data_IF_980038306417
#
_entry.id   IF_980038306417
#
_cell.length_a   1.000
_cell.length_b   1.000
_cell.length_c   1.000
_cell.angle_alpha   90.00
_cell.angle_beta   90.00
_cell.angle_gamma   90.00
#
_symmetry.space_group_name_H-M   'P 1'
#
loop_
_entity.id
_entity.type
_entity.pdbx_description
1 polymer ?
#
# COMPACT_ATOMS: atom_id res chain seq x y z
N UNK A 1 -21.43 -10.61 28.76
CA UNK A 1 -20.63 -10.66 27.29
C UNK A 1 -19.02 -10.07 27.68
N UNK A 2 -18.50 -11.06 28.02
CA UNK A 2 -16.56 -10.64 28.63
C UNK A 2 -16.00 -10.28 27.37
N UNK A 3 -15.53 -8.93 26.89
CA UNK A 3 -14.58 -8.25 26.01
C UNK A 3 -13.03 -8.41 26.61
N UNK A 4 -13.36 -8.75 28.28
CA UNK A 4 -11.79 -7.85 28.37
C UNK A 4 -11.00 -9.68 28.17
N UNK A 5 -12.25 -11.05 28.70
CA UNK A 5 -11.40 -11.96 28.51
C UNK A 5 -11.04 -11.98 26.47
N UNK A 6 -11.85 -12.13 25.80
CA UNK A 6 -11.94 -11.90 24.66
C UNK A 6 -10.22 -11.58 23.99
N UNK A 7 -10.31 -9.70 24.41
CA UNK A 7 -9.01 -9.07 24.18
C UNK A 7 -7.77 -9.56 25.06
N UNK A 8 -8.06 -10.48 25.95
CA UNK A 8 -6.76 -10.95 25.97
C UNK A 8 -6.61 -12.11 25.50
N UNK A 9 -7.55 -12.84 24.86
CA UNK A 9 -7.03 -14.09 23.97
C UNK A 9 -6.39 -13.79 22.55
N UNK A 10 -7.18 -12.68 22.29
CA UNK A 10 -6.63 -11.94 20.56
C UNK A 10 -5.01 -11.82 20.94
N UNK A 11 -4.80 -10.92 22.02
CA UNK A 11 -3.34 -10.74 22.21
C UNK A 11 -2.35 -11.68 22.23
N UNK A 12 -2.69 -12.91 23.23
CA UNK A 12 -2.28 -14.32 23.09
C UNK A 12 -2.12 -14.52 22.03
N UNK A 13 -3.10 -15.01 21.28
CA UNK A 13 -2.87 -15.07 19.69
C UNK A 13 -2.05 -14.84 18.96
N UNK A 14 -2.00 -13.66 18.91
CA UNK A 14 -0.70 -12.97 18.23
C UNK A 14 0.19 -12.77 18.34
N UNK A 15 0.47 -12.59 19.90
CA UNK A 15 2.00 -13.25 20.73
C UNK A 15 2.35 -14.82 19.90
N UNK A 16 1.68 -15.64 19.89
CA UNK A 16 2.21 -17.11 19.19
C UNK A 16 2.36 -17.24 17.83
N UNK A 17 1.30 -16.32 16.87
CA UNK A 17 1.30 -16.07 15.38
C UNK A 17 2.83 -14.92 14.92
N UNK A 18 3.20 -14.29 15.86
CA UNK A 18 4.02 -13.38 15.02
C UNK A 18 4.90 -12.62 17.17
N UNK A 19 5.67 -11.98 16.10
CA UNK A 19 6.48 -10.91 17.28
C UNK A 19 5.77 -9.35 17.71
N UNK A 20 5.22 -9.60 18.67
CA UNK A 20 4.42 -8.55 18.70
C UNK A 20 5.11 -7.79 20.29
N UNK A 21 5.98 -6.76 20.18
CA UNK A 21 6.73 -5.80 21.03
C UNK A 21 5.59 -5.55 22.46
N UNK A 22 6.41 -5.63 23.75
CA UNK A 22 5.57 -5.74 24.67
C UNK A 22 4.78 -4.35 24.94
N UNK A 23 4.87 -3.39 24.67
CA UNK A 23 4.13 -1.99 24.36
C UNK A 23 3.46 -1.90 23.48
N UNK A 24 3.06 -2.32 22.58
CA UNK A 24 2.31 -2.64 22.01
C UNK A 24 1.20 -4.00 21.81
N UNK A 25 1.50 -4.75 22.50
CA UNK A 25 0.68 -5.88 23.24
C UNK A 25 -0.07 -5.21 24.07
N UNK A 26 0.76 -4.18 25.14
CA UNK A 26 -0.51 -3.35 26.27
C UNK A 26 -1.23 -2.22 25.79
N UNK A 27 -0.58 -2.07 24.44
CA UNK A 27 -1.64 -0.75 24.01
C UNK A 27 -2.63 -1.68 23.78
N UNK A 28 -2.78 -2.57 22.91
CA UNK A 28 -3.81 -3.41 22.65
C UNK A 28 -4.51 -4.30 23.56
N UNK A 29 -4.26 -4.39 24.79
CA UNK A 29 -4.92 -5.16 26.24
C UNK A 29 -5.62 -3.64 26.44
N UNK A 30 -5.18 -2.89 27.12
CA UNK A 30 -5.56 -1.09 26.91
C UNK A 30 -7.00 -0.85 26.26
N UNK A 31 -6.70 -0.76 25.07
CA UNK A 31 -7.65 -0.56 24.24
C UNK A 31 -8.75 -1.48 24.12
N UNK A 32 -9.81 -0.75 24.46
CA UNK A 32 -11.38 -1.56 23.95
C UNK A 32 -11.40 -1.69 22.50
N UNK A 33 -11.01 -2.16 21.95
CA UNK A 33 -11.39 -2.75 20.04
C UNK A 33 -13.05 -2.48 20.00
N UNK A 34 -13.73 -3.20 20.49
CA UNK A 34 -15.35 -2.75 20.20
C UNK A 34 -16.17 -2.24 20.38
N UNK A 35 -15.34 -0.76 21.17
CA UNK A 35 -16.05 0.55 21.35
C UNK A 35 -16.17 1.28 20.41
N UNK A 36 -14.96 0.47 19.25
CA UNK A 36 -14.68 1.39 17.95
C UNK A 36 -15.26 0.68 16.77
N UNK A 37 -16.05 -0.27 16.74
CA UNK A 37 -17.08 -0.90 15.72
C UNK A 37 -17.53 -1.49 16.75
N UNK A 38 -18.91 -0.51 16.85
CA UNK A 38 -20.09 -0.69 17.38
C UNK A 38 -21.52 -1.48 16.57
N UNK A 39 -21.77 -2.36 17.24
CA UNK A 39 -23.03 -3.25 16.59
C UNK A 39 -22.45 -4.67 15.70
N UNK A 40 -20.77 -4.55 15.90
CA UNK A 40 -20.56 -6.02 15.54
C UNK A 40 -20.66 -6.88 16.93
N UNK A 41 -21.04 -8.02 16.58
CA UNK A 41 -20.67 -9.26 17.88
C UNK A 41 -19.23 -8.90 18.11
N UNK A 42 -19.50 -9.91 19.54
CA UNK A 42 -18.36 -9.19 20.03
C UNK A 42 -17.11 -10.36 20.02
N UNK A 43 -17.45 -11.80 19.49
CA UNK A 43 -16.92 -12.44 19.16
C UNK A 43 -15.67 -12.17 17.28
N UNK A 44 -16.67 -11.47 16.90
CA UNK A 44 -16.09 -10.93 15.25
C UNK A 44 -15.44 -9.27 15.79
N UNK A 45 -15.80 -9.27 16.87
CA UNK A 45 -14.70 -7.67 17.12
C UNK A 45 -13.17 -7.74 17.81
N UNK A 46 -13.46 -9.17 17.96
CA UNK A 46 -12.20 -9.62 18.51
C UNK A 46 -11.06 -11.04 17.52
N UNK A 47 -11.90 -10.93 16.79
CA UNK A 47 -11.02 -12.15 15.79
C UNK A 47 -9.73 -11.40 14.76
N UNK A 48 -8.93 -11.93 14.33
CA UNK A 48 -7.78 -11.53 13.94
C UNK A 48 -7.85 -11.07 12.32
N UNK A 49 -9.21 -10.77 12.06
CA UNK A 49 -9.45 -10.28 10.73
C UNK A 49 -9.86 -8.51 10.55
N UNK A 50 -9.91 -8.31 9.25
CA UNK A 50 -10.81 -7.13 8.83
C UNK A 50 -12.24 -7.09 9.17
N UNK A 51 -12.64 -5.67 9.85
CA UNK A 51 -14.44 -5.32 9.63
C UNK A 51 -14.39 -4.00 8.71
N UNK A 52 -15.13 -4.42 7.55
CA UNK A 52 -15.65 -3.84 6.71
C UNK A 52 -16.72 -2.73 7.24
N UNK A 53 -15.97 -1.38 7.31
CA UNK A 53 -17.09 -0.50 8.14
C UNK A 53 -17.63 0.26 6.93
N UNK A 54 -17.28 0.74 6.06
CA UNK A 54 -17.93 1.50 5.29
C UNK A 54 -17.50 1.14 3.44
N UNK A 55 -18.51 1.12 2.21
CA UNK A 55 -18.54 0.96 1.32
C UNK A 55 -19.65 1.95 0.75
N UNK A 56 -18.65 2.53 -0.89
CA UNK A 56 -19.01 3.13 -1.48
C UNK A 56 -20.86 2.88 -2.40
N UNK A 57 -21.17 3.53 -3.22
CA UNK A 57 -22.46 3.65 -3.62
C UNK A 57 -22.63 2.32 -4.80
N UNK A 58 -21.54 1.97 -5.35
CA UNK A 58 -20.98 0.77 -6.36
C UNK A 58 -21.15 -0.68 -5.32
N UNK A 59 -20.80 -0.57 -3.83
CA UNK A 59 -21.01 -1.74 -2.83
C UNK A 59 -19.60 -1.90 -2.36
N UNK A 60 -18.68 -1.11 -3.08
CA UNK A 60 -16.74 -1.44 -3.04
C UNK A 60 -16.63 -1.06 -1.52
N UNK A 61 -15.43 -1.76 -0.75
CA UNK A 61 -15.15 -1.80 0.66
C UNK A 61 -14.38 -0.31 0.08
N UNK A 62 -14.40 0.32 0.89
CA UNK A 62 -13.70 2.03 1.25
C UNK A 62 -13.51 2.33 2.54
N UNK A 63 -13.55 1.44 3.91
CA UNK A 63 -12.81 1.96 5.05
C UNK A 63 -13.21 0.18 6.31
N UNK A 64 -11.82 0.28 6.56
CA UNK A 64 -12.31 -1.06 7.12
C UNK A 64 -11.39 -0.95 8.58
N UNK A 65 -12.41 -1.11 9.86
CA UNK A 65 -11.08 -1.68 11.05
C UNK A 65 -9.81 -3.11 10.98
N UNK A 66 -8.97 -2.66 10.65
CA UNK A 66 -7.88 -3.15 9.85
C UNK A 66 -7.86 -4.24 10.82
N UNK A 67 -7.12 -5.74 10.21
CA UNK A 67 -6.95 -6.87 10.96
C UNK A 67 -5.77 -6.61 12.07
N UNK A 68 -6.38 -6.89 13.40
CA UNK A 68 -5.13 -6.85 14.76
C UNK A 68 -4.00 -6.98 14.16
N UNK A 69 -3.79 -8.27 13.63
CA UNK A 69 -2.44 -8.55 13.51
C UNK A 69 -1.31 -7.83 12.57
N UNK A 70 -2.09 -7.41 11.33
CA UNK A 70 -1.15 -6.33 10.48
C UNK A 70 -0.92 -4.87 11.74
N UNK A 71 -1.84 -4.49 12.46
CA UNK A 71 -1.43 -3.13 13.46
C UNK A 71 -0.39 -3.74 14.32
N UNK A 72 -0.16 -4.89 14.38
CA UNK A 72 0.51 -5.71 15.56
C UNK A 72 2.27 -4.91 14.97
N UNK A 73 2.13 -5.18 13.87
CA UNK A 73 3.35 -5.23 13.04
C UNK A 73 3.39 -3.59 12.43
N UNK A 74 2.36 -3.02 12.06
CA UNK A 74 2.44 -1.47 11.81
C UNK A 74 2.99 -0.70 12.79
N UNK A 75 2.50 -1.11 13.81
CA UNK A 75 3.18 -0.27 15.17
C UNK A 75 4.58 -0.87 15.98
N UNK A 76 4.54 -1.86 15.99
CA UNK A 76 5.96 -2.27 16.01
C UNK A 76 7.31 -1.87 14.89
N UNK A 77 6.73 -2.10 13.50
CA UNK A 77 7.64 -1.18 12.61
C UNK A 77 7.33 0.47 12.78
N UNK A 78 6.68 1.06 13.43
CA UNK A 78 6.54 2.85 13.77
C UNK A 78 7.40 2.94 15.07
N UNK A 79 7.38 1.88 16.03
CA UNK A 79 8.44 2.37 17.22
C UNK A 79 7.81 3.41 17.65
N UNK A 80 6.93 3.63 18.56
CA UNK A 80 6.17 4.78 18.96
C UNK A 80 6.90 4.52 20.57
N UNK A 81 7.29 5.95 20.65
CA UNK A 81 7.70 6.14 22.23
C UNK A 81 7.14 6.90 23.12
N UNK A 82 6.83 6.80 24.37
CA UNK A 82 6.55 8.58 24.78
C UNK A 82 6.94 9.65 24.15
N UNK A 83 5.75 10.82 24.62
CA UNK A 83 6.14 11.59 24.49
C UNK A 83 6.47 12.28 22.58
N UNK A 84 6.33 11.41 21.98
CA UNK A 84 6.43 11.45 20.57
C UNK A 84 4.93 12.41 19.65
N UNK A 85 5.27 12.96 19.19
CA UNK A 85 3.92 13.47 17.75
C UNK A 85 3.98 12.59 17.01
N UNK A 86 3.04 12.02 16.80
CA UNK A 86 2.56 10.81 15.64
C UNK A 86 1.10 11.84 15.09
N UNK A 87 1.75 11.58 13.37
CA UNK A 87 0.35 11.88 12.33
C UNK A 87 0.32 10.45 11.86
N UNK A 88 -1.10 10.63 11.86
CA UNK A 88 -2.14 8.99 11.39
C UNK A 88 -2.54 9.57 10.13
N UNK A 89 -2.57 8.61 9.02
CA UNK A 89 -3.49 9.23 7.50
C UNK A 89 -4.09 7.80 7.58
N UNK A 90 -5.78 8.33 7.52
CA UNK A 90 -6.61 7.16 7.59
C UNK A 90 -6.92 7.15 8.88
N UNK A 91 -8.19 7.65 9.47
CA UNK A 91 -8.22 8.00 11.32
C UNK A 91 -9.54 6.65 10.90
N UNK A 92 -9.95 6.20 10.12
CA UNK A 92 -11.36 5.55 9.95
C UNK A 92 -11.93 5.37 11.09
N UNK A 93 -12.25 4.13 12.21
CA UNK A 93 -12.72 4.06 13.15
C UNK A 93 -12.22 4.90 14.70
N UNK A 94 -10.62 5.08 14.10
CA UNK A 94 -10.43 5.94 15.37
C UNK A 94 -9.32 4.86 16.07
N UNK A 95 -9.74 3.70 16.34
CA UNK A 95 -9.20 2.40 17.07
C UNK A 95 -7.65 2.48 17.06
N UNK A 96 -6.79 2.70 15.95
CA UNK A 96 -5.47 2.86 15.59
C UNK A 96 -4.74 3.97 16.75
N UNK A 97 -5.49 5.43 16.20
CA UNK A 97 -5.21 6.60 16.91
C UNK A 97 -5.48 6.25 18.80
N UNK A 98 -6.34 5.68 18.61
CA UNK A 98 -6.38 5.43 20.53
C UNK A 98 -5.05 4.31 20.91
N UNK A 99 -4.96 3.29 19.92
CA UNK A 99 -3.43 2.40 20.32
C UNK A 99 -2.49 3.86 20.05
N UNK A 100 -2.37 4.07 19.32
CA UNK A 100 -1.28 5.84 19.22
C UNK A 100 -0.63 6.73 20.92
N UNK A 101 -2.65 7.01 21.18
CA UNK A 101 -2.88 7.74 22.19
C UNK A 101 -2.00 6.91 23.55
N UNK A 102 -2.42 5.52 23.89
CA UNK A 102 -1.85 4.83 24.78
C UNK A 102 -0.22 4.72 24.56
N UNK A 103 0.63 4.58 23.38
CA UNK A 103 1.75 4.13 23.40
C UNK A 103 2.44 5.65 23.35
N UNK A 104 2.13 6.85 23.18
CA UNK A 104 2.61 8.20 23.34
C UNK A 104 2.65 8.93 24.68
N UNK A 105 1.61 8.41 25.47
CA UNK A 105 1.30 8.65 26.88
C UNK A 105 1.08 10.23 26.59
N UNK A 106 0.74 10.70 28.05
CA UNK A 106 0.15 11.98 28.17
C UNK A 106 1.31 13.13 27.77
N UNK A 107 2.58 13.00 27.82
CA UNK A 107 3.11 13.62 26.78
C UNK A 107 3.15 14.18 25.49
N UNK A 108 2.63 12.61 24.89
CA UNK A 108 2.57 13.10 23.46
C UNK A 108 1.31 13.34 22.82
N UNK A 109 1.09 13.46 21.66
CA UNK A 109 0.24 13.85 20.80
C UNK A 109 0.34 12.84 19.63
N UNK A 110 -1.31 12.92 19.21
CA UNK A 110 -1.63 12.29 17.91
C UNK A 110 -2.62 13.23 16.94
N UNK A 111 -2.05 13.03 15.57
CA UNK A 111 -3.32 13.94 15.01
C UNK A 111 -3.40 12.73 13.94
N UNK A 112 -5.07 12.37 13.84
CA UNK A 112 -5.52 11.51 13.22
C UNK A 112 -5.95 11.77 11.74
N UNK A 113 -5.93 12.26 10.09
CA UNK A 113 -6.57 12.68 9.40
C UNK A 113 -7.07 11.52 8.72
N UNK A 114 -8.91 12.07 8.09
CA UNK A 114 -9.53 11.07 7.10
C UNK A 114 -10.31 11.97 6.33
N UNK A 115 -10.44 11.85 4.99
CA UNK A 115 -10.73 12.18 3.65
C UNK A 115 -12.26 12.30 3.89
N UNK A 116 -13.20 11.57 4.59
CA UNK A 116 -14.49 11.74 4.59
C UNK A 116 -15.31 12.19 6.16
N UNK A 117 -15.99 13.39 6.64
CA UNK A 117 -16.11 13.90 7.23
C UNK A 117 -17.19 12.96 8.25
N UNK A 118 -17.87 12.01 7.75
CA UNK A 118 -18.87 11.14 8.77
C UNK A 118 -17.94 10.07 9.61
N UNK A 119 -17.05 9.52 8.74
CA UNK A 119 -15.60 8.68 9.45
C UNK A 119 -15.13 9.41 10.29
N UNK A 120 -14.57 10.93 10.25
CA UNK A 120 -13.89 11.17 11.27
C UNK A 120 -15.03 11.80 12.16
N UNK A 121 -16.18 12.02 12.46
CA UNK A 121 -17.33 11.96 13.38
C UNK A 121 -17.49 10.62 14.13
N UNK A 122 -17.73 9.66 13.75
CA UNK A 122 -17.45 8.67 13.94
C UNK A 122 -16.08 8.24 15.03
N UNK A 123 -14.85 8.71 14.06
CA UNK A 123 -13.95 8.21 15.26
C UNK A 123 -13.84 8.79 16.40
N UNK A 124 -13.89 10.41 16.29
CA UNK A 124 -14.63 11.27 17.58
C UNK A 124 -15.21 10.86 18.71
N UNK A 125 -16.51 10.08 18.14
CA UNK A 125 -17.88 9.72 18.85
C UNK A 125 -16.79 8.14 19.87
N UNK A 126 -16.16 7.20 18.62
CA UNK A 126 -15.70 6.00 19.13
C UNK A 126 -14.60 6.07 20.54
N UNK A 127 -13.53 7.61 20.25
CA UNK A 127 -12.52 8.18 20.78
C UNK A 127 -13.16 8.44 22.38
N UNK A 128 -14.63 9.19 22.23
CA UNK A 128 -14.54 10.20 24.06
C UNK A 128 -15.49 8.79 24.29
N UNK A 129 -16.22 8.29 23.55
CA UNK A 129 -16.91 6.71 24.57
C UNK A 129 -15.80 6.00 25.30
N UNK A 130 -14.39 5.69 24.20
CA UNK A 130 -12.96 5.14 25.12
C UNK A 130 -12.76 5.87 25.89
N UNK A 131 -12.83 6.79 26.20
CA UNK A 131 -12.48 7.69 27.47
C UNK A 131 -11.06 8.28 27.02
N UNK A 132 -10.57 8.12 25.21
CA UNK A 132 -8.87 8.39 25.27
C UNK A 132 -9.06 10.14 24.72
N UNK A 133 -7.94 10.46 25.40
CA UNK A 133 -7.44 12.18 25.19
C UNK A 133 -6.38 12.05 24.57
N UNK A 134 -5.68 12.93 23.95
CA UNK A 134 -4.39 13.61 23.11
C UNK A 134 -4.38 12.74 21.84
N UNK A 135 -5.78 12.76 21.25
CA UNK A 135 -5.88 12.69 19.70
C UNK A 135 -7.37 14.07 18.90
N UNK A 136 -6.36 14.29 18.50
CA UNK A 136 -7.06 15.49 17.32
C UNK A 136 -7.25 14.60 16.36
N UNK A 137 -8.96 14.37 15.65
CA UNK A 137 -8.92 13.78 14.20
C UNK A 137 -10.09 14.62 13.39
N UNK A 138 -9.31 15.27 11.94
CA UNK A 138 -9.64 16.14 11.78
C UNK A 138 -10.12 15.52 9.68
N UNK A 139 -11.22 16.14 9.63
CA UNK A 139 -11.57 16.20 7.84
C UNK A 139 -10.51 16.68 7.09
N UNK A 140 -9.68 15.98 6.33
CA UNK A 140 -8.19 16.44 5.74
C UNK A 140 -8.12 15.61 4.76
N UNK A 141 -7.40 16.06 3.33
CA UNK A 141 -7.33 14.61 2.39
C UNK A 141 -5.48 14.86 2.80
N UNK A 142 -5.00 12.87 3.59
CA UNK A 142 -4.18 13.33 4.04
C UNK A 142 -2.93 12.85 3.39
N UNK A 143 -3.01 13.48 1.67
CA UNK A 143 -1.50 14.12 1.20
C UNK A 143 -1.14 15.23 1.76
N UNK A 144 -1.87 16.21 2.54
CA UNK A 144 -1.18 17.34 2.70
C UNK A 144 -0.24 17.38 3.89
N UNK A 145 -0.95 16.06 4.71
CA UNK A 145 -0.45 16.00 6.25
C UNK A 145 -1.19 17.19 6.87
N UNK A 146 -0.33 17.17 8.38
CA UNK A 146 -1.03 18.45 9.32
C UNK A 146 0.29 19.52 9.67
N UNK A 147 0.71 20.52 8.73
CA UNK A 147 1.82 21.18 9.25
C UNK A 147 1.49 21.72 10.91
N UNK A 148 0.42 21.83 11.28
CA UNK A 148 0.48 22.55 12.68
C UNK A 148 0.84 22.21 13.92
N UNK A 149 1.19 20.43 13.92
CA UNK A 149 2.01 19.99 14.69
C UNK A 149 3.51 19.70 14.22
N UNK A 150 3.79 19.99 13.33
CA UNK A 150 5.13 19.37 12.23
C UNK A 150 6.25 19.48 13.54
N UNK A 151 7.39 19.31 13.14
CA UNK A 151 7.61 18.17 12.79
C UNK A 151 7.21 16.85 13.88
N UNK A 152 6.79 15.56 13.08
CA UNK A 152 6.31 14.65 13.64
C UNK A 152 7.69 13.66 14.20
N UNK A 153 7.96 12.87 14.96
CA UNK A 153 8.70 11.63 15.60
C UNK A 153 8.18 10.76 14.38
N UNK A 154 6.84 10.54 14.40
CA UNK A 154 6.25 9.35 13.54
C UNK A 154 5.43 9.58 12.98
N UNK A 155 5.15 8.84 11.66
CA UNK A 155 4.13 9.16 10.96
C UNK A 155 3.77 7.74 9.82
N UNK A 156 2.12 7.27 9.96
CA UNK A 156 1.78 6.17 10.00
C UNK A 156 0.88 6.25 8.63
N UNK A 157 0.71 5.53 7.84
CA UNK A 157 -0.78 5.67 6.70
C UNK A 157 -1.45 4.54 7.38
N UNK A 158 -2.39 4.34 7.25
CA UNK A 158 -2.85 2.90 7.36
C UNK A 158 -4.05 2.82 6.01
N UNK A 159 -3.87 3.08 5.09
CA UNK A 159 -4.20 3.38 3.81
C UNK A 159 -3.18 2.75 3.01
N UNK A 160 -3.50 1.96 1.81
CA UNK A 160 -2.62 1.61 0.30
C UNK A 160 -2.01 2.85 -0.03
N UNK A 161 -1.00 3.31 0.00
CA UNK A 161 -0.17 4.34 -0.38
C UNK A 161 0.33 4.11 -1.81
N UNK A 162 -0.04 4.49 -2.79
CA UNK A 162 0.24 4.49 -4.48
C UNK A 162 1.49 5.02 -4.27
N UNK A 163 1.79 6.19 -4.11
CA UNK A 163 2.71 7.28 -4.04
C UNK A 163 3.12 7.98 -2.79
N UNK A 164 4.44 8.42 -2.31
CA UNK A 164 4.97 8.92 -0.85
C UNK A 164 4.56 10.57 -1.19
N UNK A 165 4.05 11.19 -0.38
CA UNK A 165 3.48 12.60 -0.36
C UNK A 165 4.47 13.23 -0.43
N UNK A 166 5.31 14.61 -1.24
CA UNK A 166 6.17 15.20 -0.47
C UNK A 166 6.12 15.75 0.65
N UNK A 167 5.17 16.31 1.28
CA UNK A 167 4.07 16.77 2.39
C UNK A 167 4.47 16.34 3.90
N UNK A 168 4.37 14.67 3.48
CA UNK A 168 4.69 13.71 4.60
C UNK A 168 6.42 13.90 5.09
N UNK A 169 6.76 13.98 4.20
CA UNK A 169 8.70 14.13 4.06
C UNK A 169 8.96 15.12 4.37
N UNK A 170 7.94 16.32 4.55
CA UNK A 170 8.92 17.46 4.73
C UNK A 170 8.36 17.79 6.42
N UNK A 171 7.03 16.99 6.57
CA UNK A 171 6.99 17.17 7.92
C UNK A 171 7.31 16.08 9.09
N UNK A 172 8.64 15.28 8.79
CA UNK A 172 9.11 14.23 9.63
C UNK A 172 10.25 14.85 10.17
N UNK A 173 10.57 14.98 12.00
CA UNK A 173 11.68 15.13 12.21
C UNK A 173 12.79 14.43 11.96
N UNK A 174 14.36 15.03 12.04
CA UNK A 174 15.17 14.55 11.77
C UNK A 174 15.09 13.08 12.79
N UNK A 175 15.33 12.49 12.09
CA UNK A 175 15.44 10.65 12.92
C UNK A 175 13.94 10.39 12.69
N UNK A 176 13.00 10.60 11.95
CA UNK A 176 11.45 10.59 12.04
C UNK A 176 11.46 9.03 10.98
N UNK A 177 10.24 8.33 11.31
CA UNK A 177 10.49 7.89 11.01
C UNK A 177 8.80 7.41 10.01
N UNK A 178 8.91 6.78 9.26
CA UNK A 178 7.41 6.61 8.33
C UNK A 178 6.61 5.02 8.18
N UNK A 179 5.50 4.45 8.21
CA UNK A 179 5.27 3.62 8.00
C UNK A 179 3.97 3.41 6.90
N UNK A 180 4.17 2.89 6.10
CA UNK A 180 3.39 3.02 4.91
C UNK A 180 2.71 1.63 4.22
N UNK A 181 1.52 0.98 4.24
CA UNK A 181 1.43 -0.03 2.87
C UNK A 181 1.64 0.87 1.48
N UNK A 182 2.90 0.76 1.25
CA UNK A 182 3.07 1.20 -0.37
C UNK A 182 2.94 0.31 -1.27
N UNK A 183 2.56 0.78 -2.20
CA UNK A 183 2.46 -0.14 -3.76
C UNK A 183 3.50 -0.16 -4.38
N UNK A 184 3.84 -1.83 -4.53
CA UNK A 184 4.54 -2.18 -5.53
C UNK A 184 3.97 -2.45 -6.64
N UNK A 185 3.70 -1.63 -7.38
CA UNK A 185 2.98 -2.00 -9.10
C UNK A 185 1.90 -3.23 -8.92
N UNK A 186 1.00 -2.78 -7.61
CA UNK A 186 -0.03 -3.81 -7.20
C UNK A 186 -0.14 -4.28 -6.10
N UNK A 187 1.25 -4.78 -5.70
CA UNK A 187 1.56 -5.68 -4.15
C UNK A 187 1.80 -4.72 -3.09
N UNK A 188 0.71 -4.65 -2.34
CA UNK A 188 1.33 -3.86 -0.92
C UNK A 188 2.06 -4.51 -0.05
N UNK A 189 2.94 -3.61 0.42
CA UNK A 189 3.84 -4.10 1.94
C UNK A 189 4.14 -2.79 2.69
N UNK A 190 4.07 -3.27 3.62
CA UNK A 190 4.36 -2.45 4.89
C UNK A 190 5.71 -1.87 4.82
N UNK A 191 6.29 -1.00 4.51
CA UNK A 191 7.24 -0.32 4.47
C UNK A 191 7.65 0.76 5.91
N UNK A 192 8.36 0.62 6.29
CA UNK A 192 9.33 1.06 7.49
C UNK A 192 10.64 1.83 7.54
N UNK A 193 10.08 3.04 6.54
CA UNK A 193 11.16 3.95 5.71
C UNK A 193 11.77 4.93 6.75
N UNK A 194 12.87 5.02 7.10
CA UNK A 194 13.92 6.42 7.52
C UNK A 194 14.55 7.07 6.82
N UNK A 195 15.27 8.27 6.78
CA UNK A 195 15.45 9.30 5.92
C UNK A 195 16.73 9.08 6.12
N UNK A 196 17.79 8.53 5.50
CA UNK A 196 19.42 8.77 4.85
C UNK A 196 20.07 10.02 3.74
N UNK A 197 20.33 10.88 4.00
CA UNK A 197 20.18 12.11 3.49
C UNK A 197 19.24 12.62 2.14
N UNK A 198 19.17 12.68 1.14
CA UNK A 198 17.85 13.16 0.20
C UNK A 198 17.14 12.04 -0.16
N UNK A 199 17.59 10.65 0.64
CA UNK A 199 17.01 9.35 0.04
C UNK A 199 15.92 9.16 1.74
N UNK A 200 15.21 8.15 1.49
CA UNK A 200 14.73 7.32 2.47
C UNK A 200 14.79 5.98 2.38
N UNK A 201 15.59 4.77 3.25
CA UNK A 201 15.65 3.83 3.35
C UNK A 201 14.76 2.89 4.23
N UNK A 202 14.32 1.91 3.55
CA UNK A 202 13.62 0.37 4.49
C UNK A 202 14.26 0.15 5.86
N UNK A 203 13.62 0.05 6.76
CA UNK A 203 14.19 -0.81 7.94
C UNK A 203 13.68 -2.04 8.25
N UNK A 204 12.56 -2.22 7.36
CA UNK A 204 11.52 -3.58 7.32
C UNK A 204 10.92 -3.46 6.84
N UNK A 205 10.20 -4.39 6.15
CA UNK A 205 9.05 -4.52 5.22
C UNK A 205 8.26 -5.83 5.57
N UNK A 206 7.10 -5.76 5.55
CA UNK A 206 6.17 -6.79 5.84
C UNK A 206 5.12 -7.05 4.53
N UNK A 207 4.20 -7.88 4.41
CA UNK A 207 3.63 -8.25 3.84
C UNK A 207 1.90 -7.74 4.20
N UNK A 208 1.20 -6.79 3.71
CA UNK A 208 -0.01 -6.23 3.84
C UNK A 208 -0.91 -5.86 2.86
N UNK A 209 -2.12 -5.89 3.00
CA UNK A 209 -2.84 -5.54 2.19
C UNK A 209 -3.86 -4.64 3.00
N UNK A 210 -4.43 -3.11 2.05
CA UNK A 210 -5.31 -2.08 2.39
C UNK A 210 -6.13 -1.47 1.19
N UNK A 211 -7.39 -0.79 2.05
CA UNK A 211 -8.05 0.05 0.77
C UNK A 211 -7.72 0.79 0.41
N UNK A 212 -7.32 1.39 -0.47
CA UNK A 212 -6.81 2.25 -1.51
C UNK A 212 -6.63 3.37 -1.51
N UNK A 213 -5.87 4.46 -0.88
CA UNK A 213 -5.59 5.79 -0.93
C UNK A 213 -6.83 6.85 -1.67
N UNK A 214 -7.37 7.49 -1.37
CA UNK A 214 -8.68 8.42 -1.88
C UNK A 214 -8.25 9.33 -2.07
N UNK A 215 -8.08 10.61 -2.83
CA UNK A 215 -7.95 12.34 -2.73
C UNK A 215 -6.81 12.12 -3.69
N UNK A 216 -5.94 13.51 -3.67
CA UNK A 216 -4.99 13.93 -4.12
C UNK A 216 -3.88 12.91 -4.85
N UNK A 217 -3.63 12.29 -4.04
CA UNK A 217 -2.70 10.99 -3.52
C UNK A 217 -3.11 9.52 -4.76
N UNK A 218 -4.80 9.60 -5.37
CA UNK A 218 -4.98 8.38 -5.69
C UNK A 218 -4.02 7.92 -6.52
N UNK A 219 -3.80 6.58 -6.97
CA UNK A 219 -2.43 5.67 -7.53
C UNK A 219 -3.69 5.27 -8.97
N UNK A 220 -3.02 4.84 -9.67
CA UNK A 220 -3.14 4.52 -11.50
C UNK A 220 -3.83 2.87 -11.48
N UNK A 221 -4.15 1.98 -10.43
CA UNK A 221 -4.25 0.75 -10.32
C UNK A 221 -5.73 0.84 -10.56
N UNK A 222 -6.52 -0.03 -11.50
CA UNK A 222 -7.77 -0.13 -12.12
C UNK A 222 -8.10 -1.70 -11.80
N UNK A 223 -9.49 -1.46 -11.54
CA UNK A 223 -10.33 -2.77 -11.44
C UNK A 223 -11.44 -2.90 -12.83
N UNK A 224 -11.13 -3.98 -13.34
CA UNK A 224 -11.62 -4.31 -14.50
C UNK A 224 -12.81 -5.42 -14.40
N UNK A 225 -13.99 -5.20 -14.11
CA UNK A 225 -15.39 -6.72 -14.06
C UNK A 225 -15.13 -7.29 -15.17
N UNK A 226 -14.38 -8.51 -15.05
CA UNK A 226 -14.79 -9.02 -16.05
C UNK A 226 -15.96 -10.22 -15.83
N UNK A 227 -16.74 -10.23 -15.00
CA UNK A 227 -17.93 -10.75 -15.33
C UNK A 227 -18.83 -10.78 -13.88
N UNK A 228 -20.20 -10.73 -13.44
CA UNK A 228 -20.73 -9.92 -11.78
C UNK A 228 -21.01 -11.69 -11.43
N UNK A 229 -21.60 -12.47 -12.31
CA UNK A 229 -22.06 -13.74 -11.47
C UNK A 229 -21.47 -15.01 -12.41
N UNK A 230 -20.50 -15.55 -11.71
CA UNK A 230 -19.79 -15.29 -10.48
C UNK A 230 -18.96 -14.34 -10.37
N UNK A 231 -18.93 -13.32 -9.29
CA UNK A 231 -18.15 -11.92 -9.69
C UNK A 231 -16.75 -12.74 -9.65
N UNK A 232 -16.18 -12.19 -10.94
CA UNK A 232 -14.73 -11.89 -11.20
C UNK A 232 -14.34 -10.50 -11.72
N UNK A 233 -13.28 -10.57 -11.01
CA UNK A 233 -12.20 -8.90 -11.56
C UNK A 233 -10.91 -9.23 -11.76
N UNK A 234 -10.31 -8.04 -12.86
CA UNK A 234 -9.29 -8.20 -12.98
C UNK A 234 -8.49 -6.74 -12.56
N UNK A 235 -7.37 -7.02 -11.66
CA UNK A 235 -7.16 -5.63 -11.15
C UNK A 235 -5.50 -5.46 -11.53
N UNK A 236 -5.44 -4.65 -12.41
CA UNK A 236 -4.11 -3.93 -12.87
C UNK A 236 -3.65 -3.16 -12.37
N UNK A 237 -1.90 -3.24 -11.98
CA UNK A 237 -1.37 -2.05 -11.78
C UNK A 237 -1.54 -0.30 -12.13
N UNK A 238 -1.76 -0.51 -13.47
CA UNK A 238 -1.59 0.28 -14.23
C UNK A 238 -2.70 -0.01 -15.22
N UNK A 239 -3.41 1.14 -16.00
CA UNK A 239 -4.75 1.58 -17.21
C UNK A 239 -4.16 0.32 -18.20
N UNK A 240 -4.84 -0.20 -18.66
CA UNK A 240 -4.27 -1.02 -19.95
C UNK A 240 -5.50 -2.19 -20.85
N UNK A 241 -5.24 -2.61 -21.57
CA UNK A 241 -5.86 -3.32 -22.22
C UNK A 241 -5.54 -4.55 -22.39
N UNK A 242 -6.62 -5.72 -21.65
CA UNK A 242 -6.74 -6.83 -21.61
C UNK A 242 -8.04 -7.92 -22.52
N UNK A 243 -8.30 -7.26 -23.02
CA UNK A 243 -8.95 -8.21 -24.08
C UNK A 243 -10.07 -8.94 -23.42
N UNK A 244 -10.88 -10.31 -24.53
CA UNK A 244 -11.76 -10.43 -23.38
C UNK A 244 -11.13 -12.22 -22.63
N UNK A 245 -10.98 -11.21 -20.98
CA UNK A 245 -10.36 -12.59 -20.58
C UNK A 245 -11.76 -13.38 -19.71
N UNK A 246 -12.77 -13.37 -19.41
CA UNK A 246 -13.99 -13.82 -19.47
C UNK A 246 -13.93 -14.96 -20.72
N UNK A 247 -14.27 -14.80 -21.81
CA UNK A 247 -13.87 -15.72 -23.17
C UNK A 247 -12.60 -16.54 -22.91
N UNK A 248 -11.68 -15.88 -22.61
CA UNK A 248 -10.16 -16.58 -22.49
C UNK A 248 -10.33 -17.71 -21.43
N UNK A 249 -10.93 -17.06 -20.29
CA UNK A 249 -11.05 -18.07 -18.93
C UNK A 249 -11.64 -19.06 -19.19
N UNK A 250 -12.68 -19.26 -20.41
CA UNK A 250 -13.57 -20.07 -20.33
C UNK A 250 -13.23 -21.42 -21.35
N UNK A 251 -12.24 -20.91 -21.96
CA UNK A 251 -11.30 -22.14 -22.97
C UNK A 251 -10.53 -22.47 -22.04
N UNK A 252 -9.96 -24.18 -22.44
CA UNK A 252 -9.73 -25.53 -22.00
C UNK A 252 -8.13 -24.76 -21.91
N UNK A 253 -7.42 -24.71 -20.87
CA UNK A 253 -6.44 -24.48 -20.40
C UNK A 253 -5.13 -25.33 -20.83
N UNK A 254 -4.02 -24.70 -21.29
CA UNK A 254 -2.64 -24.97 -21.42
C UNK A 254 -1.67 -25.10 -19.63
N UNK A 255 -1.77 -26.79 -19.21
CA UNK A 255 -1.21 -26.70 -17.87
C UNK A 255 0.19 -26.81 -18.09
N UNK A 256 1.41 -25.72 -17.16
CA UNK A 256 2.61 -26.40 -17.09
C UNK A 256 2.52 -26.62 -15.74
N UNK A 257 3.38 -27.58 -15.75
CA UNK A 257 3.59 -27.68 -13.94
C UNK A 257 5.08 -27.93 -13.81
N UNK A 258 5.36 -26.63 -12.94
CA UNK A 258 6.84 -25.89 -12.32
C UNK A 258 7.30 -27.13 -11.13
N UNK A 259 6.55 -27.32 -10.32
CA UNK A 259 6.77 -28.50 -8.93
C UNK A 259 5.20 -29.09 -8.98
N UNK A 260 5.66 -30.40 -8.99
CA UNK A 260 4.58 -31.40 -8.57
C UNK A 260 4.07 -31.53 -7.23
N UNK A 261 4.92 -31.30 -5.88
CA UNK A 261 4.87 -31.06 -4.91
C UNK A 261 5.21 -29.30 -4.34
N UNK A 262 3.85 -28.68 -3.88
CA UNK A 262 4.34 -27.57 -3.19
C UNK A 262 4.19 -27.80 -1.73
N UNK A 263 4.78 -27.44 -0.42
CA UNK A 263 4.72 -27.65 1.23
C UNK A 263 4.62 -26.50 1.57
N UNK A 264 4.20 -25.57 1.23
CA UNK A 264 4.40 -24.28 1.60
C UNK A 264 2.41 -23.51 1.08
N UNK A 265 1.94 -23.24 2.14
CA UNK A 265 1.08 -22.99 2.32
C UNK A 265 0.44 -21.65 0.66
N UNK A 266 -0.39 -21.85 0.30
CA UNK A 266 -0.73 -21.23 -1.37
C UNK A 266 -0.81 -19.56 -0.93
N UNK A 267 -0.87 -19.33 0.13
CA UNK A 267 -0.82 -17.99 0.53
C UNK A 267 0.75 -17.43 0.55
N UNK A 268 1.76 -17.82 0.97
CA UNK A 268 2.77 -17.53 1.01
C UNK A 268 3.21 -17.48 -0.44
N UNK A 269 3.02 -19.05 -1.38
CA UNK A 269 3.57 -18.84 -2.36
C UNK A 269 2.94 -17.68 -3.31
N UNK A 270 1.38 -17.75 -3.14
CA UNK A 270 0.99 -16.45 -3.97
C UNK A 270 1.74 -15.24 -3.60
N UNK A 271 1.94 -14.47 -3.04
CA UNK A 271 2.37 -13.35 -2.41
C UNK A 271 3.87 -12.90 -2.90
N UNK A 272 4.51 -14.05 -2.50
CA UNK A 272 6.03 -14.66 -3.27
C UNK A 272 6.04 -14.31 -4.54
N UNK A 273 5.11 -14.76 -5.37
CA UNK A 273 5.20 -14.98 -6.28
C UNK A 273 4.44 -13.10 -7.61
N UNK A 274 3.71 -13.13 -6.88
CA UNK A 274 3.33 -11.80 -7.11
C UNK A 274 4.30 -10.46 -6.40
N UNK A 275 4.81 -10.43 -5.75
CA UNK A 275 5.83 -9.51 -5.41
C UNK A 275 6.92 -9.73 -6.34
N UNK A 276 7.01 -11.16 -6.82
CA UNK A 276 8.45 -11.28 -8.02
C UNK A 276 7.78 -10.92 -9.38
N UNK A 277 6.20 -11.15 -9.55
CA UNK A 277 6.22 -10.52 -11.04
C UNK A 277 5.84 -9.07 -11.30
N UNK A 278 5.68 -8.64 -9.76
CA UNK A 278 5.61 -6.73 -9.80
C UNK A 278 6.61 -6.48 -10.39
N UNK A 279 7.87 -7.21 -9.90
CA UNK A 279 9.29 -6.27 -9.82
C UNK A 279 9.50 -6.87 -11.57
N UNK A 280 9.37 -7.91 -12.08
CA UNK A 280 10.08 -8.39 -13.45
C UNK A 280 9.09 -8.73 -14.57
N UNK A 281 7.81 -8.52 -14.30
CA UNK A 281 6.83 -8.72 -15.25
C UNK A 281 5.50 -7.61 -15.46
N UNK A 282 6.05 -6.56 -16.20
CA UNK A 282 4.88 -5.43 -16.78
C UNK A 282 3.73 -5.67 -17.00
N UNK A 283 3.04 -6.58 -17.63
CA UNK A 283 1.38 -7.33 -18.12
C UNK A 283 1.34 -8.40 -16.86
N UNK A 284 1.45 -8.37 -15.59
CA UNK A 284 1.10 -8.92 -14.24
C UNK A 284 0.21 -8.37 -13.68
N UNK A 285 -1.12 -8.97 -13.70
CA UNK A 285 -2.40 -8.52 -12.71
C UNK A 285 -2.43 -9.67 -11.73
N UNK A 286 -3.85 -9.33 -11.18
CA UNK A 286 -4.54 -10.31 -10.20
C UNK A 286 -5.64 -10.48 -10.36
N UNK A 287 -5.97 -11.81 -10.50
CA UNK A 287 -7.34 -12.07 -10.82
C UNK A 287 -8.07 -12.51 -9.47
N UNK A 288 -9.05 -11.81 -8.91
CA UNK A 288 -9.57 -11.89 -7.67
C UNK A 288 -11.29 -12.29 -8.33
N UNK A 289 -11.54 -13.75 -7.80
CA UNK A 289 -12.41 -14.41 -7.85
C UNK A 289 -12.71 -15.71 -7.23
N UNK A 290 -13.57 -16.83 -8.20
CA UNK A 290 -12.91 -18.25 -7.90
C UNK A 290 -12.32 -18.83 -9.33
N UNK A 291 -11.28 -19.25 -9.09
CA UNK A 291 -11.01 -20.00 -10.67
C UNK A 291 -11.21 -21.51 -10.47
N UNK A 292 -12.02 -22.25 -9.61
CA UNK A 292 -11.94 -23.77 -9.49
C UNK A 292 -11.43 -24.25 -7.99
N UNK A 293 -10.87 -23.55 -6.95
CA UNK A 293 -10.11 -23.71 -5.98
C UNK A 293 -10.72 -22.98 -4.76
N UNK A 294 -11.55 -22.07 -4.52
CA UNK A 294 -12.62 -21.12 -3.96
C UNK A 294 -11.93 -19.47 -4.50
N UNK A 295 -12.67 -18.93 -3.81
CA UNK A 295 -12.16 -17.34 -3.93
C UNK A 295 -10.96 -17.11 -3.22
N UNK A 296 -10.04 -16.22 -4.21
CA UNK A 296 -8.80 -15.72 -4.03
C UNK A 296 -8.70 -14.77 -4.62
N UNK A 297 -7.36 -13.46 -4.65
CA UNK A 297 -6.02 -13.19 -5.24
C UNK A 297 -4.95 -13.83 -5.59
N UNK A 298 -5.60 -14.13 -7.37
CA UNK A 298 -4.85 -15.00 -7.90
C UNK A 298 -3.62 -14.39 -8.77
N UNK A 299 -1.95 -14.67 -8.96
CA UNK A 299 -1.44 -13.70 -9.23
C UNK A 299 -1.72 -14.17 -11.07
N UNK A 300 -1.03 -13.59 -12.10
CA UNK A 300 -1.24 -13.59 -13.22
C UNK A 300 -0.93 -12.61 -14.53
N UNK A 301 -0.54 -12.73 -15.11
CA UNK A 301 0.00 -11.59 -16.52
C UNK A 301 -1.01 -11.94 -17.61
N UNK A 302 -1.13 -11.33 -18.39
CA UNK A 302 -2.77 -10.84 -18.95
C UNK A 302 -2.07 -9.81 -20.62
N UNK A 303 -2.73 -10.44 -21.65
CA UNK A 303 -2.54 -9.78 -22.94
C UNK A 303 -4.20 -9.73 -23.81
N UNK A 304 -4.04 -8.89 -24.58
CA UNK A 304 -5.49 -8.97 -25.31
C UNK A 304 -5.64 -10.08 -26.04
N UNK A 305 -4.78 -11.04 -26.29
CA UNK A 305 -4.80 -13.17 -27.15
C UNK A 305 -5.05 -13.74 -25.84
N UNK A 306 -4.79 -13.49 -24.22
CA UNK A 306 -5.06 -14.09 -23.53
C UNK A 306 -4.30 -14.34 -22.14
N UNK A 307 -4.28 -15.09 -21.41
CA UNK A 307 -4.40 -15.04 -19.72
C UNK A 307 -3.78 -16.13 -19.17
N UNK A 308 -2.98 -16.03 -18.32
CA UNK A 308 -2.09 -17.29 -17.54
C UNK A 308 -2.10 -16.56 -16.04
N UNK A 309 -2.57 -17.70 -15.37
CA UNK A 309 -2.94 -17.77 -14.11
C UNK A 309 -1.84 -18.61 -12.90
N UNK A 310 -1.61 -18.16 -11.48
CA UNK A 310 -0.92 -19.21 -11.21
C UNK A 310 -2.13 -20.69 -10.56
N UNK A 311 -1.91 -21.57 -10.31
CA UNK A 311 -2.61 -22.53 -9.67
C UNK A 311 -1.44 -22.87 -8.42
N UNK A 312 -1.47 -22.82 -7.25
CA UNK A 312 -0.49 -23.13 -6.42
C UNK A 312 -1.19 -24.24 -4.98
N UNK A 313 -1.93 -24.84 -5.33
CA UNK A 313 -2.69 -26.20 -4.71
C UNK A 313 -2.40 -27.06 -4.63
N UNK A 314 -1.02 -27.26 -3.35
CA UNK A 314 -0.21 -28.39 -3.37
C UNK A 314 0.81 -29.19 -4.81
N UNK A 315 0.53 -28.17 -5.62
CA UNK A 315 2.01 -28.22 -6.53
C UNK A 315 1.60 -26.63 -7.38
N UNK A 316 3.10 -26.76 -8.03
CA UNK A 316 3.03 -24.97 -8.73
C UNK A 316 2.26 -25.58 -10.27
N UNK A 317 1.27 -24.60 -10.45
CA UNK A 317 1.10 -24.73 -12.27
C UNK A 317 0.95 -23.41 -12.56
N UNK A 318 1.45 -23.33 -13.78
CA UNK A 318 0.96 -22.09 -14.98
C UNK A 318 -0.10 -22.69 -15.77
N UNK A 319 -1.26 -21.77 -15.50
CA UNK A 319 -2.72 -22.28 -16.23
C UNK A 319 -2.72 -21.25 -17.51
N UNK A 320 -2.68 -21.68 -18.65
CA UNK A 320 -2.75 -20.71 -19.71
C UNK A 320 -3.94 -20.44 -20.62
N UNK A 321 -4.62 -19.60 -20.75
CA UNK A 321 -5.96 -19.46 -21.38
C UNK A 321 -6.50 -18.81 -21.92
N UNK A 322 -7.01 -19.11 -23.34
CA UNK A 322 -7.18 -17.88 -24.24
C UNK A 322 -6.31 -18.82 -25.91
N UNK A 323 -6.38 -17.81 -26.65
CA UNK A 323 -5.38 -18.17 -27.96
C UNK A 323 -3.81 -17.98 -27.31
N UNK A 324 -3.45 -16.87 -26.88
CA UNK A 324 -2.30 -16.79 -26.24
C UNK A 324 -2.06 -17.72 -25.32
N UNK A 325 -2.56 -18.22 -24.76
CA UNK A 325 -2.72 -19.12 -23.58
C UNK A 325 -1.27 -19.96 -23.18
N UNK A 326 -1.12 -20.71 -23.71
CA UNK A 326 0.48 -21.64 -24.37
C UNK A 326 1.62 -20.94 -23.97
N UNK A 327 2.00 -19.87 -24.25
CA UNK A 327 3.04 -18.18 -24.28
C UNK A 327 2.99 -18.23 -23.22
N UNK A 328 1.73 -17.40 -22.98
CA UNK A 328 1.79 -16.83 -21.40
C UNK A 328 1.80 -17.73 -20.30
N UNK A 329 1.36 -19.11 -20.73
CA UNK A 329 1.76 -20.17 -19.42
C UNK A 329 3.15 -20.13 -19.41
N UNK A 330 3.92 -20.82 -20.39
CA UNK A 330 5.21 -20.98 -20.48
C UNK A 330 6.57 -19.43 -19.89
N UNK A 331 5.73 -18.60 -20.39
CA UNK A 331 6.43 -16.90 -19.76
C UNK A 331 6.43 -17.49 -18.25
N UNK A 332 5.05 -17.58 -17.49
CA UNK A 332 4.51 -17.42 -16.32
C UNK A 332 5.08 -18.60 -15.30
N UNK A 333 5.65 -19.61 -16.04
CA UNK A 333 6.10 -21.26 -15.77
C UNK A 333 7.78 -20.64 -15.89
N UNK A 334 8.35 -19.70 -16.38
CA UNK A 334 9.55 -19.12 -16.26
C UNK A 334 9.76 -18.32 -15.42
N UNK A 335 8.82 -17.82 -14.91
CA UNK A 335 8.45 -16.49 -13.66
C UNK A 335 8.75 -17.36 -12.21
N UNK A 336 8.38 -18.59 -12.37
CA UNK A 336 8.19 -18.93 -10.76
C UNK A 336 9.43 -20.03 -10.95
N UNK A 337 10.02 -20.20 -11.95
CA UNK A 337 11.14 -21.26 -11.98
C UNK A 337 12.50 -20.00 -11.91
N UNK A 338 12.37 -19.01 -12.28
CA UNK A 338 13.56 -18.33 -11.77
C UNK A 338 13.24 -17.09 -10.22
N UNK A 339 11.85 -17.73 -9.88
CA UNK A 339 11.67 -16.53 -8.32
C UNK A 339 12.11 -18.43 -7.09
N UNK A 340 12.35 -19.28 -7.94
CA UNK A 340 12.89 -20.72 -7.05
C UNK A 340 14.10 -20.55 -7.22
N UNK A 341 14.88 -20.38 -8.19
CA UNK A 341 16.13 -20.13 -8.27
C UNK A 341 16.83 -19.18 -7.62
N UNK A 342 16.06 -18.16 -7.65
CA UNK A 342 16.54 -16.78 -6.45
C UNK A 342 16.36 -17.13 -5.23
N UNK A 343 15.48 -18.25 -4.59
CA UNK A 343 15.85 -18.83 -3.33
C UNK A 343 14.25 -18.41 -2.71
N UNK A 344 13.06 -18.02 -3.28
CA UNK A 344 12.07 -17.79 -3.31
C UNK A 344 11.90 -16.50 -2.56
N UNK A 345 12.35 -15.21 -2.86
CA UNK A 345 12.44 -14.26 -2.40
C UNK A 345 11.26 -13.89 -1.92
N UNK A 346 10.67 -13.16 -0.50
CA UNK A 346 10.02 -12.33 0.02
C UNK A 346 9.54 -11.05 0.12
N UNK A 347 8.57 -10.40 1.08
CA UNK A 347 8.63 -9.09 1.50
C UNK A 347 9.78 -9.11 2.50
N UNK A 348 10.36 -9.80 3.17
CA UNK A 348 10.78 -9.67 4.59
C UNK A 348 12.25 -9.16 3.99
N UNK A 349 12.88 -9.92 2.65
CA UNK A 349 13.75 -9.68 2.17
C UNK A 349 14.16 -8.54 1.72
N UNK A 350 12.81 -7.63 0.95
CA UNK A 350 13.15 -6.47 0.47
C UNK A 350 13.76 -5.54 0.75
N UNK A 351 14.38 -4.32 0.05
CA UNK A 351 15.03 -3.24 0.68
C UNK A 351 14.40 -2.19 -0.82
N UNK A 352 13.88 -1.22 0.12
CA UNK A 352 13.34 -0.03 -0.43
C UNK A 352 14.32 1.21 -0.49
N UNK A 353 14.86 1.49 -1.31
CA UNK A 353 15.08 3.18 -1.37
C UNK A 353 13.75 4.08 -2.04
N UNK A 354 13.82 5.20 -1.30
CA UNK A 354 12.77 5.78 -2.17
C UNK A 354 13.35 7.16 -1.93
N UNK A 355 13.58 8.33 -3.70
CA UNK A 355 13.90 9.31 -3.33
C UNK A 355 12.90 10.45 -4.03
N UNK A 356 12.49 10.75 -3.39
CA UNK A 356 11.73 12.30 -3.62
C UNK A 356 12.06 12.87 -4.72
N UNK A 357 10.97 13.15 -6.24
CA UNK A 357 11.65 14.18 -6.93
C UNK A 357 11.78 15.34 -6.32
N UNK A 358 13.02 16.21 -7.29
CA UNK A 358 12.73 17.81 -6.75
C UNK A 358 11.23 18.73 -6.86
N UNK A 359 11.14 19.37 -5.99
CA UNK A 359 9.79 19.66 -6.40
C UNK A 359 10.43 20.77 -7.68
N UNK A 360 9.07 20.80 -8.42
CA UNK A 360 9.31 21.59 -9.94
C UNK A 360 9.61 22.94 -9.39
N UNK A 361 10.58 23.60 -10.10
CA UNK A 361 10.57 25.03 -9.79
C UNK A 361 9.22 25.66 -10.00
N UNK A 362 8.67 25.99 -9.34
CA UNK A 362 7.31 27.21 -9.59
C UNK A 362 7.94 28.15 -9.97
N UNK A 363 7.87 28.44 -11.18
CA UNK A 363 8.09 29.66 -12.28
C UNK A 363 6.97 30.46 -11.55
N UNK A 364 7.99 31.53 -10.77
CA UNK A 364 6.50 32.84 -10.29
C UNK A 364 5.81 32.99 -11.41
N UNK A 365 4.37 33.09 -11.44
CA UNK A 365 3.47 33.69 -12.54
C UNK A 365 3.46 35.03 -12.09
N UNK A 366 3.77 35.44 -13.40
CA UNK A 366 4.11 36.92 -13.66
C UNK A 366 2.90 37.70 -13.26
N UNK A 367 2.41 38.62 -12.72
CA UNK A 367 1.35 38.96 -12.77
C UNK A 367 0.70 40.19 -13.77
N UNK A 368 -0.51 39.90 -14.02
CA UNK A 368 -0.79 40.39 -15.41
C UNK A 368 -1.02 41.99 -15.34
N UNK A 369 0.43 42.43 -16.55
CA UNK A 369 0.54 43.69 -16.70
C UNK A 369 -0.79 44.26 -17.25
N UNK A 370 -1.36 45.24 -16.61
CA UNK A 370 -2.58 46.43 -16.77
C UNK A 370 -2.19 47.52 -17.57
N UNK A 371 -2.14 47.27 -19.20
CA UNK A 371 -1.93 48.53 -20.06
C UNK A 371 -0.96 47.55 -21.27
N UNK A 372 -1.76 46.83 -21.94
CA UNK A 372 -1.33 47.27 -23.72
C UNK A 372 -2.41 46.91 -24.70
N UNK A 373 -3.12 47.96 -25.28
CA UNK A 373 -4.04 47.48 -26.74
C UNK A 373 -2.68 47.71 -27.40
N UNK A 374 -2.42 46.75 -28.16
CA UNK A 374 -2.68 46.30 -29.67
C UNK A 374 -1.88 47.55 -31.00
N UNK A 375 -1.28 46.88 -32.00
CA UNK A 375 -1.58 45.96 -32.53
C UNK A 375 -0.28 45.21 -33.40
N UNK A 376 -0.28 43.90 -33.99
CA UNK A 376 0.38 42.98 -34.42
C UNK A 376 1.23 43.30 -35.95
N UNK A 377 2.85 43.06 -35.67
CA UNK A 377 3.68 42.89 -37.00
C UNK A 377 3.99 41.69 -36.81
N UNK A 378 4.31 40.98 -37.97
CA UNK A 378 4.77 39.73 -38.30
C UNK A 378 6.20 39.80 -38.23
N UNK A 379 6.99 38.68 -38.17
CA UNK A 379 8.18 38.22 -37.38
C UNK A 379 9.40 38.44 -38.25
N UNK A 380 10.42 38.71 -37.83
CA UNK A 380 11.56 38.60 -38.59
C UNK A 380 12.54 37.44 -38.46
N UNK A 381 13.14 36.23 -39.14
CA UNK A 381 13.76 34.88 -38.58
C UNK A 381 15.33 35.46 -38.61
N UNK A 382 16.00 35.80 -37.75
CA UNK A 382 17.15 35.43 -37.09
C UNK A 382 17.50 36.18 -35.94
N UNK A 383 18.25 35.23 -35.05
CA UNK A 383 19.31 35.35 -33.73
C UNK A 383 19.14 34.36 -32.63
N UNK A 384 20.37 33.87 -33.22
CA UNK A 384 21.21 32.72 -32.64
C UNK A 384 21.57 33.63 -31.41
N UNK A 385 21.00 32.34 -30.29
CA UNK A 385 21.74 32.98 -28.83
C UNK A 385 22.45 31.69 -28.75
N UNK A 386 23.55 31.30 -27.54
CA UNK A 386 24.42 30.64 -27.38
C UNK A 386 24.14 29.98 -25.88
N UNK A 387 24.60 28.33 -26.17
CA UNK A 387 24.63 27.14 -25.49
C UNK A 387 24.98 27.73 -23.96
N UNK A 388 24.01 27.34 -23.43
CA UNK A 388 24.30 27.33 -21.19
C UNK A 388 25.37 26.21 -21.25
N UNK A 389 26.37 26.64 -20.78
CA UNK A 389 27.02 25.69 -19.90
C UNK A 389 26.83 24.20 -19.16
N UNK A 390 27.05 22.87 -19.58
CA UNK A 390 26.10 21.59 -18.44
C UNK A 390 26.50 22.05 -16.85
N UNK A 391 25.14 21.87 -16.46
CA UNK A 391 25.29 21.58 -15.15
C UNK A 391 25.83 20.36 -14.11
N UNK A 392 26.43 20.96 -12.79
CA UNK A 392 27.42 19.69 -12.29
C UNK A 392 26.75 18.70 -12.23
N UNK A 393 27.23 17.53 -12.68
CA UNK A 393 27.09 16.06 -12.16
C UNK A 393 25.86 15.56 -11.17
N UNK A 394 24.65 15.00 -11.15
CA UNK A 394 23.99 14.26 -10.48
C UNK A 394 24.61 13.25 -10.58
N UNK A 395 24.68 13.07 -8.92
CA UNK A 395 25.86 11.74 -8.40
C UNK A 395 24.64 10.72 -9.33
N UNK A 396 24.73 9.81 -9.88
CA UNK A 396 24.31 8.57 -10.65
C UNK A 396 24.63 7.64 -9.85
N UNK A 397 23.69 7.42 -8.79
CA UNK A 397 24.22 6.34 -7.53
C UNK A 397 23.84 4.74 -8.94
N UNK A 398 24.95 3.92 -8.51
CA UNK A 398 24.61 2.80 -9.42
C UNK A 398 23.64 2.02 -8.89
N UNK A 399 22.42 1.75 -9.10
CA UNK A 399 21.62 1.33 -9.33
C UNK A 399 21.88 -0.52 -8.60
N UNK A 400 22.02 -0.92 -7.48
CA UNK A 400 22.42 -2.41 -7.00
C UNK A 400 22.12 -3.41 -8.01
N UNK A 401 22.73 -4.41 -8.92
CA UNK A 401 22.86 -5.78 -9.55
C UNK A 401 21.16 -6.24 -9.14
N UNK A 402 20.48 -6.26 -9.95
CA UNK A 402 18.77 -6.98 -9.44
C UNK A 402 17.71 -6.23 -8.90
N UNK A 403 18.35 -4.52 -8.81
CA UNK A 403 17.24 -3.80 -8.29
C UNK A 403 16.62 -3.38 -9.40
N UNK A 404 15.03 -3.22 -9.04
CA UNK A 404 14.23 -2.46 -9.82
C UNK A 404 13.93 -1.38 -9.68
N UNK A 405 13.31 -0.31 -10.44
CA UNK A 405 13.39 1.36 -9.88
C UNK A 405 11.97 1.11 -11.04
N UNK A 406 11.29 2.05 -9.95
CA UNK A 406 9.72 2.49 -10.40
C UNK A 406 9.46 3.87 -10.05
N UNK A 407 9.28 4.41 -11.00
CA UNK A 407 8.45 5.47 -11.25
C UNK A 407 7.72 6.03 -10.94
N UNK A 408 7.44 6.88 -9.94
CA UNK A 408 6.14 6.90 -9.40
C UNK A 408 5.86 8.92 -9.95
N UNK A 409 4.72 9.55 -9.32
CA UNK A 409 4.65 11.26 -9.79
C UNK A 409 5.22 11.83 -9.17
N UNK A 410 5.40 11.38 -7.78
CA UNK A 410 6.64 12.45 -6.95
C UNK A 410 7.81 11.36 -6.33
N UNK A 411 7.73 10.23 -6.24
CA UNK A 411 9.02 9.50 -5.80
C UNK A 411 9.28 8.09 -6.78
N UNK A 412 10.58 8.26 -7.03
CA UNK A 412 11.15 7.34 -7.63
C UNK A 412 12.01 6.28 -6.46
N UNK A 413 11.03 5.02 -6.45
CA UNK A 413 11.21 3.64 -5.70
C UNK A 413 12.82 2.74 -6.40
N UNK A 414 13.84 2.40 -5.66
CA UNK A 414 14.75 1.21 -5.98
C UNK A 414 14.74 0.21 -5.16
N UNK A 415 14.18 -0.78 -5.72
CA UNK A 415 13.18 -1.58 -4.84
C UNK A 415 14.48 -2.82 -5.30
N UNK A 416 14.78 -3.75 -4.37
CA UNK A 416 15.43 -4.72 -5.01
C UNK A 416 15.15 -6.25 -3.37
N UNK A 417 15.89 -7.17 -3.43
CA UNK A 417 16.08 -8.67 -2.78
C UNK A 417 17.26 -8.20 -1.95
N UNK A 418 17.16 -8.22 -0.88
CA UNK A 418 18.34 -8.19 0.29
C UNK A 418 19.56 -9.57 0.48
#
# INVERSE_FOLDING_TARGET
MDYAARRQALVAQLRTAQDVGERVAEAMLAVPRHLFVPGVEPEAAYRDEPIVTKRDAGGLPISSSSQPAIMATMLGQLGVEPGHRVLEIGAGTGYNAALLAHLVGPDGRVVALDLDEDTVEQARRHLDAAGVRGVEVLCRDGAGGHPGLAPYDRLIATVGVWDLAPAWLAQLAPGGRLVVPLDLRGVQVSAALERDGERWVSRSVAPCGFMRMRGSMTGTETVVVVRRDPELMLMLPEPREAGDVAAALDAAPTEITVAREEPAPPFTVGMGVALWLALHEPRWCVVNGDLGAGPALTPAVVQPDGIAVLAAHGSLVARGHGAGGARLAAELAAHIRAWDEAGRPDATGLRIEARPHAPAATTPATPPDPAATTPATPPDPAATTPAAPPDPAATTTAVPSGAVVIEKRHTTLVVGFG
#
